data_IF_376307341547
#
_entry.id   IF_376307341547
#
_cell.length_a   1.000
_cell.length_b   1.000
_cell.length_c   1.000
_cell.angle_alpha   90.00
_cell.angle_beta   90.00
_cell.angle_gamma   90.00
#
_symmetry.space_group_name_H-M   'P 1'
#
loop_
_entity.id
_entity.type
_entity.pdbx_description
1 polymer ?
#
# COMPACT_ATOMS: atom_id res chain seq x y z
N UNK A 1 -3.08 -46.24 -1.48
CA UNK A 1 -2.97 -44.72 -1.21
C UNK A 1 -4.51 -44.36 -1.92
N UNK A 2 -5.64 -43.34 -1.83
CA UNK A 2 -6.94 -42.68 -2.16
C UNK A 2 -5.84 -42.72 -4.00
N UNK A 3 -5.86 -43.38 -4.93
CA UNK A 3 -5.38 -42.76 -6.28
C UNK A 3 -6.34 -42.18 -7.17
N UNK A 4 -6.58 -41.08 -6.54
CA UNK A 4 -7.28 -40.00 -6.81
C UNK A 4 -7.19 -38.59 -6.24
N UNK A 5 -6.29 -38.30 -5.21
CA UNK A 5 -5.57 -37.21 -4.25
C UNK A 5 -4.67 -37.44 -3.83
N UNK A 6 -3.81 -36.31 -3.72
CA UNK A 6 -2.29 -36.66 -2.84
C UNK A 6 -2.58 -35.69 -1.85
N UNK A 7 -2.33 -35.70 -0.58
CA UNK A 7 -2.36 -34.69 0.21
C UNK A 7 -0.61 -34.55 0.03
N UNK A 8 -0.01 -33.27 -0.09
CA UNK A 8 0.96 -33.01 0.04
C UNK A 8 2.20 -32.61 0.90
N UNK A 9 1.51 -31.35 1.85
CA UNK A 9 1.73 -31.00 2.93
C UNK A 9 1.21 -31.67 4.30
N UNK A 10 1.74 -32.71 5.14
CA UNK A 10 1.62 -33.53 6.05
C UNK A 10 2.59 -34.21 6.86
N UNK A 11 2.07 -34.23 7.83
CA UNK A 11 3.40 -34.44 8.98
C UNK A 11 4.29 -36.30 8.22
N UNK A 12 5.15 -35.61 8.53
CA UNK A 12 5.90 -37.24 7.47
C UNK A 12 6.37 -37.03 6.30
N UNK A 13 5.66 -35.91 5.02
CA UNK A 13 5.40 -35.78 4.04
C UNK A 13 6.79 -35.22 3.67
N UNK A 14 6.92 -35.02 2.08
CA UNK A 14 8.16 -34.20 1.28
C UNK A 14 7.54 -33.52 0.56
N UNK A 15 8.35 -32.07 0.71
CA UNK A 15 7.97 -31.33 -0.87
C UNK A 15 8.84 -31.18 -0.80
N UNK A 16 8.61 -31.65 -2.22
CA UNK A 16 10.01 -31.69 -3.13
C UNK A 16 9.94 -30.60 -3.93
N UNK A 17 11.37 -30.41 -4.82
CA UNK A 17 11.92 -28.97 -5.35
C UNK A 17 10.81 -28.70 -6.25
N UNK A 18 9.93 -29.52 -7.34
CA UNK A 18 8.71 -29.32 -7.75
C UNK A 18 7.79 -28.17 -7.21
N UNK A 19 7.26 -29.30 -5.86
CA UNK A 19 6.31 -28.19 -5.21
C UNK A 19 6.67 -27.57 -4.52
N UNK A 20 7.98 -26.53 -4.26
CA UNK A 20 8.03 -25.57 -4.21
C UNK A 20 8.28 -24.25 -4.95
N UNK A 21 9.39 -25.19 -6.25
CA UNK A 21 9.06 -24.12 -7.67
C UNK A 21 7.38 -23.70 -7.96
N UNK A 22 6.48 -24.87 -7.63
CA UNK A 22 5.14 -24.23 -8.19
C UNK A 22 4.57 -23.10 -7.13
N UNK A 23 4.64 -23.34 -5.53
CA UNK A 23 5.13 -22.24 -4.70
C UNK A 23 4.94 -20.96 -5.08
N UNK A 24 6.95 -20.83 -5.22
CA UNK A 24 7.65 -19.79 -5.37
C UNK A 24 6.93 -19.05 -6.77
N UNK A 25 6.54 -19.60 -7.81
CA UNK A 25 5.92 -19.34 -9.28
C UNK A 25 4.48 -18.76 -8.94
N UNK A 26 4.00 -19.49 -7.88
CA UNK A 26 2.12 -18.45 -7.25
C UNK A 26 3.18 -17.22 -6.25
N UNK A 27 3.87 -17.03 -5.73
CA UNK A 27 3.91 -15.93 -5.12
C UNK A 27 5.00 -14.80 -6.37
N UNK A 28 5.84 -15.07 -7.09
CA UNK A 28 6.22 -14.27 -7.45
C UNK A 28 6.17 -14.62 -9.12
N UNK A 29 5.00 -14.27 -10.02
CA UNK A 29 4.85 -14.91 -10.88
C UNK A 29 5.52 -14.05 -12.37
N UNK A 30 5.97 -15.02 -13.16
CA UNK A 30 7.52 -14.67 -14.32
C UNK A 30 8.53 -15.45 -14.18
N UNK A 31 9.50 -14.86 -14.88
CA UNK A 31 10.99 -15.42 -15.34
C UNK A 31 11.46 -13.89 -15.23
N UNK A 32 12.77 -13.94 -15.16
CA UNK A 32 13.83 -13.03 -15.62
C UNK A 32 14.48 -12.43 -13.92
N UNK A 33 15.42 -11.76 -14.24
CA UNK A 33 16.65 -11.48 -12.81
C UNK A 33 16.17 -10.37 -11.91
N UNK A 34 16.33 -10.73 -10.61
CA UNK A 34 16.03 -10.19 -9.53
C UNK A 34 17.29 -9.39 -9.37
N UNK A 35 18.44 -9.43 -9.66
CA UNK A 35 19.65 -8.40 -9.39
C UNK A 35 20.68 -9.22 -10.36
N UNK A 36 21.72 -8.27 -10.83
CA UNK A 36 22.77 -8.52 -11.81
C UNK A 36 22.68 -9.09 -12.72
N UNK A 37 23.23 -10.28 -13.14
CA UNK A 37 23.28 -11.10 -14.38
C UNK A 37 23.89 -9.69 -15.70
N UNK A 38 24.40 -8.78 -15.29
CA UNK A 38 24.71 -7.71 -16.20
C UNK A 38 25.52 -8.58 -17.98
N UNK A 39 24.79 -8.38 -18.64
CA UNK A 39 26.09 -8.32 -19.79
C UNK A 39 26.67 -7.28 -20.46
N UNK A 40 28.05 -7.16 -20.59
CA UNK A 40 28.90 -6.47 -21.09
C UNK A 40 29.93 -7.02 -21.60
N UNK A 41 30.46 -6.24 -22.73
CA UNK A 41 31.64 -6.60 -23.61
C UNK A 41 32.77 -6.85 -22.54
N UNK A 42 33.71 -7.74 -22.63
CA UNK A 42 34.43 -8.14 -22.12
C UNK A 42 36.28 -7.66 -23.02
N UNK A 43 36.07 -8.53 -24.19
CA UNK A 43 37.13 -8.26 -24.98
C UNK A 43 36.94 -9.30 -26.49
N UNK A 44 37.41 -8.19 -27.52
CA UNK A 44 36.63 -8.79 -29.01
C UNK A 44 35.43 -9.76 -29.05
N UNK A 45 35.27 -10.62 -29.39
CA UNK A 45 34.09 -11.88 -29.35
C UNK A 45 33.69 -12.73 -27.77
N UNK A 46 34.12 -11.98 -26.94
CA UNK A 46 34.07 -12.37 -25.55
C UNK A 46 33.14 -11.39 -25.00
N UNK A 47 31.86 -11.83 -24.59
CA UNK A 47 30.43 -10.95 -23.63
C UNK A 47 30.98 -11.27 -21.54
N UNK A 48 30.83 -10.93 -21.25
CA UNK A 48 31.77 -10.58 -19.83
C UNK A 48 29.87 -10.92 -19.00
N UNK A 49 29.84 -11.51 -17.98
CA UNK A 49 28.62 -11.56 -17.19
C UNK A 49 28.55 -11.53 -16.01
N UNK A 50 27.76 -10.60 -15.52
CA UNK A 50 28.42 -10.26 -13.77
C UNK A 50 27.30 -11.16 -13.22
N UNK A 51 28.08 -11.59 -11.93
CA UNK A 51 27.14 -11.86 -10.60
C UNK A 51 26.11 -11.83 -10.35
N UNK A 52 25.01 -12.61 -10.48
CA UNK A 52 23.76 -12.34 -10.22
C UNK A 52 22.71 -13.79 -9.70
N UNK A 53 21.32 -12.55 -9.54
CA UNK A 53 20.20 -13.80 -8.99
C UNK A 53 19.16 -13.61 -10.52
N UNK A 54 18.37 -14.78 -10.51
CA UNK A 54 17.33 -14.72 -10.93
C UNK A 54 16.37 -16.07 -10.87
N UNK A 55 15.20 -16.22 -11.52
CA UNK A 55 14.23 -17.02 -11.69
C UNK A 55 13.40 -17.58 -13.00
N UNK A 56 13.62 -18.79 -13.10
CA UNK A 56 12.95 -19.16 -13.87
C UNK A 56 11.57 -20.01 -13.96
N UNK A 57 10.06 -19.23 -13.68
CA UNK A 57 8.93 -19.84 -13.53
C UNK A 57 9.53 -21.17 -12.18
N UNK A 58 9.72 -20.38 -10.77
CA UNK A 58 9.42 -20.74 -9.54
C UNK A 58 11.04 -21.24 -9.29
N UNK A 59 11.61 -21.67 -10.13
CA UNK A 59 13.22 -22.27 -10.04
C UNK A 59 14.73 -20.60 -10.13
N UNK A 60 14.55 -20.48 -8.82
CA UNK A 60 15.90 -19.94 -7.76
C UNK A 60 17.05 -20.40 -9.09
N UNK A 61 18.19 -19.56 -9.45
CA UNK A 61 19.03 -19.69 -9.98
C UNK A 61 20.03 -18.50 -9.80
N UNK A 62 21.30 -18.82 -9.19
CA UNK A 62 22.65 -18.11 -9.36
C UNK A 62 23.32 -18.20 -10.46
N UNK A 63 24.00 -17.17 -10.92
CA UNK A 63 25.15 -16.67 -11.97
C UNK A 63 26.21 -16.32 -11.37
N UNK A 64 27.31 -17.08 -11.20
CA UNK A 64 28.64 -16.49 -11.09
C UNK A 64 29.52 -15.89 -12.06
N UNK A 65 30.14 -14.78 -11.73
CA UNK A 65 30.57 -14.09 -12.40
C UNK A 65 31.69 -15.27 -13.99
N UNK A 66 31.17 -14.63 -15.38
CA UNK A 66 31.88 -15.46 -15.94
C UNK A 66 32.13 -14.61 -17.51
N UNK A 67 32.73 -15.63 -18.40
CA UNK A 67 32.64 -15.36 -19.40
C UNK A 67 32.39 -16.42 -20.90
N UNK A 68 31.84 -15.57 -22.01
CA UNK A 68 31.33 -17.10 -23.01
C UNK A 68 31.48 -16.16 -24.01
N UNK A 69 32.31 -16.93 -25.15
CA UNK A 69 32.56 -16.99 -26.43
C UNK A 69 31.62 -16.82 -27.22
N UNK A 70 31.09 -15.74 -28.02
CA UNK A 70 30.48 -15.66 -29.29
C UNK A 70 31.17 -16.14 -30.73
N UNK A 71 30.58 -17.00 -31.26
CA UNK A 71 31.24 -17.12 -32.82
C UNK A 71 31.31 -15.94 -33.38
N UNK A 72 32.12 -15.71 -34.12
CA UNK A 72 32.23 -14.76 -35.44
C UNK A 72 31.68 -14.97 -36.38
N UNK A 73 31.19 -13.99 -37.25
CA UNK A 73 30.59 -14.42 -38.58
C UNK A 73 31.73 -14.31 -39.77
N UNK A 74 31.97 -14.64 -40.93
CA UNK A 74 32.49 -15.08 -42.11
C UNK A 74 32.72 -13.58 -42.59
N UNK A 75 33.54 -13.19 -43.29
CA UNK A 75 34.33 -12.11 -43.64
C UNK A 75 32.88 -11.31 -44.69
N UNK A 76 32.46 -10.88 -44.53
CA UNK A 76 31.38 -9.71 -45.42
C UNK A 76 30.02 -10.36 -44.61
N UNK A 77 29.70 -11.34 -44.04
CA UNK A 77 28.17 -11.46 -43.18
C UNK A 77 28.33 -10.21 -41.90
N UNK A 78 26.86 -11.00 -41.68
CA UNK A 78 25.85 -9.65 -40.25
C UNK A 78 25.15 -10.96 -40.10
N UNK A 79 25.32 -11.54 -38.32
CA UNK A 79 24.67 -12.27 -38.08
C UNK A 79 24.01 -11.49 -36.92
N UNK A 80 22.61 -12.06 -36.45
CA UNK A 80 21.95 -12.17 -35.24
C UNK A 80 22.71 -13.03 -34.41
N UNK A 81 22.64 -12.29 -32.92
CA UNK A 81 23.44 -12.98 -31.54
C UNK A 81 22.16 -12.69 -30.70
N UNK A 82 22.65 -13.51 -29.84
CA UNK A 82 21.59 -13.77 -28.58
C UNK A 82 22.57 -14.44 -27.43
N UNK A 83 22.89 -13.44 -26.02
CA UNK A 83 22.95 -14.99 -24.89
C UNK A 83 21.44 -15.13 -23.95
N UNK A 84 21.35 -16.11 -23.73
CA UNK A 84 20.40 -16.75 -22.87
C UNK A 84 20.62 -17.76 -21.60
N UNK A 85 20.00 -18.04 -21.08
CA UNK A 85 20.00 -19.14 -20.02
C UNK A 85 18.99 -20.10 -20.35
N UNK A 86 19.46 -21.02 -20.75
CA UNK A 86 19.01 -22.37 -21.03
C UNK A 86 18.47 -23.70 -19.96
N UNK A 87 17.38 -23.48 -19.36
CA UNK A 87 16.50 -24.40 -17.91
C UNK A 87 16.47 -25.70 -19.35
N UNK A 88 16.73 -26.74 -18.64
CA UNK A 88 15.92 -28.10 -19.24
C UNK A 88 15.77 -29.36 -18.30
N UNK A 89 14.81 -29.38 -17.91
CA UNK A 89 14.43 -30.62 -16.67
C UNK A 89 14.58 -31.90 -17.16
N UNK A 90 14.30 -32.12 -18.10
CA UNK A 90 14.76 -33.20 -18.83
C UNK A 90 15.85 -33.80 -18.09
N UNK A 91 17.05 -32.91 -18.25
CA UNK A 91 18.50 -33.37 -18.02
C UNK A 91 18.70 -33.26 -16.67
N UNK A 92 18.83 -34.40 -16.06
CA UNK A 92 18.93 -34.13 -14.47
C UNK A 92 20.22 -34.17 -14.14
N UNK A 93 21.23 -34.33 -15.13
CA UNK A 93 22.73 -33.63 -14.34
C UNK A 93 23.08 -32.31 -14.67
N UNK A 94 22.92 -31.49 -15.73
CA UNK A 94 23.01 -30.21 -15.90
C UNK A 94 21.62 -29.64 -16.63
N UNK A 95 20.79 -29.40 -15.37
CA UNK A 95 19.57 -28.75 -15.77
C UNK A 95 19.78 -27.16 -16.63
N UNK A 96 21.41 -26.84 -16.28
CA UNK A 96 20.99 -25.05 -16.39
C UNK A 96 22.22 -24.62 -16.65
N UNK A 97 22.18 -23.75 -17.93
CA UNK A 97 23.26 -23.50 -18.57
C UNK A 97 22.98 -21.87 -19.20
N UNK A 98 24.57 -21.50 -19.31
CA UNK A 98 24.35 -20.01 -20.10
C UNK A 98 24.97 -20.31 -21.38
N UNK A 99 24.39 -20.01 -22.53
CA UNK A 99 24.48 -20.51 -24.48
C UNK A 99 24.41 -19.09 -25.10
N UNK A 100 25.36 -18.74 -26.10
CA UNK A 100 25.62 -17.32 -26.69
C UNK A 100 25.24 -18.27 -28.54
N UNK A 101 24.35 -17.30 -29.17
CA UNK A 101 24.02 -18.45 -30.82
C UNK A 101 24.14 -16.63 -31.60
N UNK A 102 24.42 -17.04 -32.56
CA UNK A 102 24.59 -16.32 -33.66
C UNK A 102 23.83 -17.19 -34.94
N UNK A 103 23.24 -16.70 -35.88
CA UNK A 103 22.72 -16.90 -36.72
C UNK A 103 21.94 -15.62 -37.81
N UNK A 104 21.77 -16.31 -38.89
CA UNK A 104 21.21 -15.14 -39.95
C UNK A 104 19.85 -14.77 -39.66
N UNK A 105 18.98 -15.55 -38.99
CA UNK A 105 17.78 -15.67 -37.64
C UNK A 105 17.85 -16.48 -37.20
N UNK A 106 17.74 -16.21 -36.01
CA UNK A 106 17.75 -16.80 -34.61
C UNK A 106 16.50 -17.91 -34.21
N UNK A 107 17.19 -18.63 -34.14
CA UNK A 107 15.90 -20.20 -33.59
C UNK A 107 15.04 -19.54 -32.44
N UNK A 108 13.53 -20.10 -32.91
CA UNK A 108 12.72 -19.72 -31.33
C UNK A 108 13.46 -20.00 -30.22
N UNK A 109 13.51 -18.80 -28.87
CA UNK A 109 13.22 -19.86 -27.29
C UNK A 109 12.72 -20.95 -26.96
N UNK A 110 12.97 -21.55 -26.40
CA UNK A 110 12.10 -22.53 -25.74
C UNK A 110 11.06 -21.76 -24.49
N UNK A 111 10.26 -21.91 -24.08
CA UNK A 111 9.15 -20.81 -23.31
C UNK A 111 8.18 -21.56 -22.95
N UNK A 112 8.22 -23.32 -22.43
CA UNK A 112 7.42 -23.78 -21.87
C UNK A 112 6.85 -23.51 -20.51
N UNK A 113 5.41 -23.10 -20.17
CA UNK A 113 5.19 -22.40 -19.24
C UNK A 113 4.56 -23.47 -18.16
N UNK A 114 4.74 -25.21 -18.76
CA UNK A 114 4.50 -26.04 -17.42
C UNK A 114 5.56 -26.82 -17.05
N UNK A 115 6.46 -26.18 -17.47
CA UNK A 115 8.35 -26.86 -17.23
C UNK A 115 8.17 -27.55 -15.94
N UNK A 116 7.54 -26.90 -14.80
CA UNK A 116 7.27 -27.85 -14.01
C UNK A 116 6.43 -28.96 -13.31
N UNK A 117 5.88 -29.27 -14.39
CA UNK A 117 5.03 -29.98 -14.25
C UNK A 117 5.35 -31.27 -15.74
N UNK A 118 5.99 -31.30 -16.46
CA UNK A 118 6.20 -31.93 -17.68
C UNK A 118 7.68 -32.29 -17.81
N UNK A 119 8.99 -31.38 -16.84
CA UNK A 119 10.26 -31.67 -16.99
C UNK A 119 10.89 -31.27 -18.69
N UNK A 120 10.52 -30.16 -19.32
CA UNK A 120 10.73 -29.84 -20.83
C UNK A 120 11.60 -28.80 -20.50
N UNK A 121 11.84 -28.15 -21.22
CA UNK A 121 12.89 -26.20 -21.38
C UNK A 121 12.06 -25.26 -21.65
N UNK A 122 13.29 -24.73 -20.70
CA UNK A 122 12.54 -22.57 -21.02
C UNK A 122 14.25 -22.53 -21.06
N UNK A 123 13.59 -20.86 -21.84
CA UNK A 123 14.77 -19.93 -22.17
C UNK A 123 14.30 -18.60 -21.83
N UNK A 124 15.53 -18.22 -21.11
CA UNK A 124 15.67 -16.62 -20.88
C UNK A 124 16.38 -15.79 -21.34
N UNK A 125 16.11 -15.04 -22.17
CA UNK A 125 16.54 -14.34 -23.14
C UNK A 125 17.74 -13.00 -21.81
N UNK A 126 18.66 -12.46 -22.18
CA UNK A 126 19.53 -11.79 -21.36
C UNK A 126 20.12 -10.59 -22.12
N UNK A 127 20.73 -11.22 -23.22
CA UNK A 127 20.67 -9.55 -24.23
C UNK A 127 20.51 -10.29 -25.87
N UNK A 128 20.47 -9.39 -26.55
CA UNK A 128 20.72 -9.32 -28.42
C UNK A 128 21.70 -8.65 -28.29
N UNK A 129 22.57 -8.75 -30.00
CA UNK A 129 23.57 -8.41 -30.42
C UNK A 129 23.43 -8.31 -32.11
N UNK A 130 24.33 -7.90 -32.37
CA UNK A 130 25.04 -8.14 -34.05
C UNK A 130 26.06 -8.83 -34.07
N UNK A 131 26.79 -9.57 -34.96
CA UNK A 131 27.76 -10.36 -35.17
C UNK A 131 28.50 -10.11 -35.96
N UNK A 132 29.67 -9.67 -36.32
CA UNK A 132 30.53 -9.45 -37.71
C UNK A 132 31.83 -10.32 -37.62
N UNK A 133 32.52 -10.18 -38.27
CA UNK A 133 33.95 -10.89 -38.36
C UNK A 133 34.78 -9.96 -38.19
N UNK A 134 34.45 -8.55 -37.59
CA UNK A 134 35.06 -8.06 -37.11
C UNK A 134 35.09 -7.79 -35.56
N UNK A 135 33.89 -8.09 -34.83
CA UNK A 135 33.07 -8.22 -33.77
C UNK A 135 32.23 -8.34 -33.35
N UNK A 136 31.78 -8.30 -32.18
CA UNK A 136 30.28 -8.04 -31.82
C UNK A 136 29.92 -6.54 -31.56
N UNK A 137 28.61 -6.11 -32.14
CA UNK A 137 27.67 -4.60 -32.03
C UNK A 137 26.21 -4.48 -31.53
N UNK A 138 26.27 -3.67 -30.93
CA UNK A 138 24.46 -2.87 -30.94
C UNK A 138 23.97 -3.73 -29.52
N UNK A 139 24.75 -4.53 -28.17
CA UNK A 139 24.39 -4.68 -27.73
C UNK A 139 23.44 -4.33 -26.34
N UNK A 140 22.33 -5.12 -26.90
CA UNK A 140 21.03 -4.30 -26.08
C UNK A 140 20.46 -5.80 -24.86
N UNK A 141 20.27 -5.08 -23.59
CA UNK A 141 19.53 -5.93 -22.60
C UNK A 141 18.63 -6.38 -22.95
N UNK A 142 17.88 -7.30 -22.76
CA UNK A 142 16.55 -7.96 -22.86
C UNK A 142 15.92 -9.23 -21.84
N UNK A 143 16.11 -8.99 -20.67
CA UNK A 143 15.58 -9.69 -19.62
C UNK A 143 14.79 -8.97 -18.67
N UNK A 144 13.99 -9.54 -18.56
CA UNK A 144 12.80 -9.22 -17.30
C UNK A 144 13.76 -8.62 -16.12
N UNK A 145 13.26 -7.40 -15.46
CA UNK A 145 13.69 -7.57 -14.01
C UNK A 145 12.58 -8.16 -12.89
N UNK A 146 12.63 -8.97 -12.60
CA UNK A 146 11.57 -9.59 -11.52
C UNK A 146 11.52 -8.74 -10.47
N UNK A 147 10.88 -7.79 -9.86
CA UNK A 147 10.47 -6.79 -8.48
C UNK A 147 10.15 -8.13 -7.64
N UNK A 148 10.98 -8.40 -6.77
CA UNK A 148 10.59 -9.10 -5.42
C UNK A 148 8.93 -8.75 -5.83
N UNK A 149 8.15 -9.95 -5.25
CA UNK A 149 6.54 -9.81 -5.01
C UNK A 149 6.63 -9.29 -3.64
N UNK A 150 5.96 -8.22 -3.63
CA UNK A 150 5.27 -7.45 -2.10
C UNK A 150 4.52 -8.84 -2.13
N UNK A 151 5.00 -9.17 -0.68
CA UNK A 151 4.59 -10.91 -0.09
C UNK A 151 3.34 -10.72 0.06
N UNK A 152 2.18 -11.20 -0.26
CA UNK A 152 0.86 -11.30 -0.23
C UNK A 152 0.29 -10.77 1.32
N UNK A 153 -0.05 -9.69 0.79
CA UNK A 153 -0.18 -8.07 1.49
C UNK A 153 -0.82 -7.14 0.93
N UNK A 154 -1.88 -7.05 0.01
CA UNK A 154 -2.36 -6.44 -0.29
C UNK A 154 -1.70 -4.81 -1.08
N UNK A 155 -1.25 -4.68 -2.44
CA UNK A 155 -1.20 -3.50 -2.68
C UNK A 155 -0.03 -3.30 -3.80
N UNK A 156 0.49 -4.70 -5.11
CA UNK A 156 1.22 -3.97 -5.81
C UNK A 156 0.26 -4.48 -6.99
N UNK A 157 0.02 -4.12 -7.87
CA UNK A 157 -1.11 -3.64 -9.12
C UNK A 157 -0.79 -4.40 -9.94
N UNK A 158 -1.46 -5.81 -10.23
CA UNK A 158 -0.93 -6.83 -11.11
C UNK A 158 -1.50 -6.07 -12.88
N UNK A 159 -0.70 -6.31 -13.25
CA UNK A 159 -0.64 -6.07 -14.80
C UNK A 159 -1.93 -6.19 -15.42
N UNK A 160 -2.72 -5.18 -15.57
CA UNK A 160 -4.07 -5.25 -16.20
C UNK A 160 -4.29 -6.04 -17.35
N UNK A 161 -5.51 -7.42 -17.28
CA UNK A 161 -5.30 -8.21 -18.59
C UNK A 161 -6.59 -8.10 -18.94
N UNK A 162 -6.30 -8.36 -20.43
CA UNK A 162 -7.07 -8.07 -21.42
C UNK A 162 -8.68 -9.79 -21.51
N UNK A 163 -9.79 -9.03 -21.60
CA UNK A 163 -11.08 -9.46 -21.90
C UNK A 163 -11.46 -10.11 -20.42
N UNK A 164 -10.80 -9.65 -19.24
CA UNK A 164 -10.85 -10.42 -17.91
C UNK A 164 -11.69 -8.94 -16.82
N UNK A 165 -12.35 -10.13 -16.06
CA UNK A 165 -13.68 -9.58 -15.31
C UNK A 165 -12.75 -8.49 -14.23
N UNK A 166 -12.96 -7.37 -13.41
CA UNK A 166 -12.84 -6.74 -12.70
C UNK A 166 -13.78 -6.06 -11.68
N UNK A 167 -13.72 -6.48 -10.74
CA UNK A 167 -14.58 -5.79 -9.75
C UNK A 167 -14.43 -4.32 -9.01
N UNK A 168 -15.46 -3.81 -8.26
CA UNK A 168 -14.48 -2.37 -7.69
C UNK A 168 -13.63 -2.55 -6.93
N UNK A 169 -12.70 -1.57 -7.00
CA UNK A 169 -11.81 -1.75 -5.76
C UNK A 169 -10.38 -2.21 -6.28
N UNK A 170 -10.72 -3.48 -7.50
CA UNK A 170 -9.19 -3.86 -7.64
C UNK A 170 -8.33 -3.30 -8.47
N UNK A 171 -7.15 -2.83 -8.07
CA UNK A 171 -6.01 -2.09 -8.25
C UNK A 171 -5.14 -2.93 -9.51
N UNK A 172 -4.78 -2.38 -10.38
CA UNK A 172 -4.01 -2.60 -11.66
C UNK A 172 -2.67 -1.74 -12.48
N UNK A 173 -2.07 -2.23 -13.09
CA UNK A 173 -1.09 -1.45 -14.13
C UNK A 173 -1.62 -1.62 -15.23
N UNK A 174 -1.53 -0.73 -16.35
CA UNK A 174 -1.57 -0.50 -17.83
C UNK A 174 -0.70 -0.33 -18.26
N UNK A 175 -0.12 -1.10 -19.85
CA UNK A 175 1.11 -0.95 -20.34
C UNK A 175 1.04 0.26 -20.81
N UNK A 176 -0.28 1.25 -21.20
CA UNK A 176 -0.37 2.69 -21.96
C UNK A 176 -0.55 3.39 -21.19
N UNK A 177 -0.30 3.44 -19.54
CA UNK A 177 -0.64 4.35 -18.40
C UNK A 177 0.76 4.70 -18.15
N UNK A 178 1.23 6.01 -17.78
CA UNK A 178 2.12 6.14 -17.27
C UNK A 178 2.34 5.98 -16.22
N UNK A 179 3.64 5.41 -15.90
CA UNK A 179 4.36 4.73 -14.74
C UNK A 179 4.28 5.77 -13.41
N UNK A 180 3.58 6.27 -13.47
CA UNK A 180 2.75 7.23 -11.49
C UNK A 180 1.55 6.58 -11.57
N UNK A 181 0.73 5.60 -12.51
CA UNK A 181 -0.30 5.23 -12.35
C UNK A 181 -0.87 4.41 -12.09
N UNK A 182 -1.09 4.17 -10.55
CA UNK A 182 -1.70 2.63 -10.27
C UNK A 182 -3.58 3.01 -10.89
N UNK A 183 -4.02 2.15 -11.59
CA UNK A 183 -5.68 2.60 -12.02
C UNK A 183 -6.81 1.54 -10.76
N UNK A 184 -7.37 2.04 -10.63
CA UNK A 184 -8.84 1.69 -9.38
C UNK A 184 -9.98 1.71 -10.19
N UNK A 185 -10.76 -0.09 -10.17
CA UNK A 185 -11.70 -0.32 -10.70
C UNK A 185 -12.67 0.63 -10.25
N UNK A 186 -13.73 1.33 -11.13
CA UNK A 186 -14.47 2.70 -10.01
C UNK A 186 -16.07 1.82 -10.83
N UNK A 187 -15.49 1.46 -11.70
CA UNK A 187 -17.60 0.37 -11.83
C UNK A 187 -16.89 -0.97 -12.37
N UNK A 188 -17.61 -2.15 -11.52
CA UNK A 188 -17.04 -3.53 -11.96
C UNK A 188 -17.44 -4.00 -13.69
N UNK A 189 -16.84 -4.79 -14.09
CA UNK A 189 -16.81 -4.65 -15.89
C UNK A 189 -15.85 -5.70 -16.27
N UNK A 190 -15.95 -6.11 -17.43
CA UNK A 190 -14.93 -7.00 -18.20
C UNK A 190 -14.40 -6.00 -19.16
N UNK A 191 -12.70 -5.90 -19.03
CA UNK A 191 -11.58 -5.20 -20.09
C UNK A 191 -12.10 -5.79 -21.47
N UNK A 192 -11.30 -4.86 -22.38
CA UNK A 192 -11.97 -5.09 -23.65
C UNK A 192 -10.76 -6.00 -24.22
N UNK A 193 -10.74 -6.64 -25.47
CA UNK A 193 -9.75 -7.65 -25.84
C UNK A 193 -8.69 -6.61 -26.32
N UNK A 194 -8.62 -5.51 -26.62
CA UNK A 194 -7.55 -4.71 -27.19
C UNK A 194 -7.58 -3.95 -26.20
N UNK A 195 -6.48 -3.17 -25.85
CA UNK A 195 -5.55 -2.03 -25.07
C UNK A 195 -6.73 -0.70 -25.23
N UNK A 196 -7.48 0.28 -24.51
CA UNK A 196 -8.15 1.79 -24.87
C UNK A 196 -6.61 2.71 -25.07
N UNK A 197 -6.81 3.57 -26.40
CA UNK A 197 -6.08 4.61 -25.78
C UNK A 197 -6.27 5.81 -24.77
N UNK A 198 -7.17 5.70 -23.61
CA UNK A 198 -7.51 5.96 -22.89
C UNK A 198 -6.65 6.14 -21.92
N UNK A 199 -5.51 4.91 -21.59
CA UNK A 199 -4.67 5.11 -20.86
C UNK A 199 -3.19 6.35 -20.92
N UNK A 200 -3.11 5.90 -22.33
CA UNK A 200 -1.85 7.29 -22.90
C UNK A 200 -2.46 8.35 -22.94
N UNK A 201 -3.61 8.87 -22.79
CA UNK A 201 -4.13 9.94 -22.06
C UNK A 201 -4.46 10.29 -20.60
N UNK A 202 -3.65 9.63 -19.31
CA UNK A 202 -3.92 10.35 -18.52
C UNK A 202 -2.61 11.22 -18.07
N UNK A 203 -3.12 12.16 -17.70
CA UNK A 203 -2.64 13.17 -17.57
C UNK A 203 -2.75 13.48 -15.33
N UNK A 204 -3.67 12.93 -15.17
CA UNK A 204 -3.57 13.64 -13.55
C UNK A 204 -4.00 12.66 -12.88
N UNK A 205 -4.19 12.59 -11.87
CA UNK A 205 -4.59 11.89 -10.81
C UNK A 205 -6.22 12.07 -10.78
N UNK A 206 -7.10 11.16 -10.83
CA UNK A 206 -8.38 11.15 -10.98
C UNK A 206 -9.30 10.80 -12.00
N UNK A 207 -8.11 10.91 -13.16
CA UNK A 207 -8.53 10.68 -14.76
C UNK A 207 -9.24 9.01 -14.42
N UNK A 208 -10.06 8.93 -15.41
CA UNK A 208 -10.80 7.91 -15.92
C UNK A 208 -10.80 7.13 -17.48
N UNK A 209 -10.76 6.09 -17.22
CA UNK A 209 -10.60 5.24 -18.60
C UNK A 209 -11.37 4.20 -18.17
N UNK A 210 -12.64 4.36 -19.67
CA UNK A 210 -13.29 3.07 -19.73
C UNK A 210 -12.77 1.72 -20.47
N UNK A 211 -12.82 1.08 -20.01
CA UNK A 211 -11.97 -0.07 -20.53
C UNK A 211 -12.67 -1.44 -20.81
N UNK A 212 -13.71 -1.53 -22.50
CA UNK A 212 -14.70 -2.85 -22.25
C UNK A 212 -15.92 -2.04 -21.45
N UNK A 213 -16.39 -2.77 -20.86
CA UNK A 213 -17.33 -2.25 -19.78
C UNK A 213 -16.79 -2.18 -18.37
N UNK A 214 -15.24 -2.22 -17.81
CA UNK A 214 -14.99 -1.92 -16.50
C UNK A 214 -14.23 -0.52 -16.66
N UNK A 215 -14.71 0.43 -15.44
CA UNK A 215 -14.05 1.85 -16.00
C UNK A 215 -12.74 2.00 -14.64
N UNK A 216 -11.82 2.46 -14.59
CA UNK A 216 -10.78 2.50 -13.80
C UNK A 216 -10.28 4.22 -13.67
N UNK A 217 -9.89 4.31 -12.94
CA UNK A 217 -9.34 5.63 -11.78
C UNK A 217 -8.12 5.79 -11.79
N UNK A 218 -7.19 6.41 -12.28
CA UNK A 218 -5.91 6.79 -12.00
C UNK A 218 -5.92 7.25 -10.67
N UNK A 219 -4.59 6.94 -10.10
CA UNK A 219 -4.28 6.83 -8.40
C UNK A 219 -2.67 6.84 -8.49
N UNK A 220 -2.89 8.28 -7.79
CA UNK A 220 -0.95 8.64 -7.40
C UNK A 220 -0.28 7.66 -6.04
N UNK A 221 -0.93 6.19 -6.11
CA UNK A 221 -0.68 5.58 -4.50
C UNK A 221 0.79 6.01 -4.21
N UNK A 222 2.00 6.24 -4.48
CA UNK A 222 3.21 6.38 -4.04
C UNK A 222 3.13 7.76 -3.77
N UNK A 223 2.63 8.92 -4.39
CA UNK A 223 3.25 10.18 -3.82
C UNK A 223 1.88 10.49 -2.81
N UNK A 224 0.66 9.34 -2.43
CA UNK A 224 -0.80 9.55 -2.19
C UNK A 224 0.62 9.36 -0.28
N UNK A 225 0.98 8.41 -0.43
CA UNK A 225 1.42 7.56 0.90
C UNK A 225 2.70 8.65 1.48
N UNK A 226 3.35 9.70 0.41
CA UNK A 226 4.54 10.01 0.75
C UNK A 226 3.88 11.01 1.32
N UNK A 227 2.87 11.53 0.72
CA UNK A 227 1.89 12.96 1.57
C UNK A 227 1.74 12.64 3.08
N UNK A 228 1.46 11.36 3.28
CA UNK A 228 0.97 11.14 4.76
C UNK A 228 2.09 10.71 5.47
N UNK A 229 3.09 10.06 4.74
CA UNK A 229 4.29 10.34 5.55
C UNK A 229 4.75 11.24 6.17
N UNK A 230 4.72 12.46 5.34
CA UNK A 230 5.19 13.53 5.24
C UNK A 230 4.05 14.32 6.61
N UNK A 231 2.88 14.00 6.09
CA UNK A 231 2.36 14.53 7.59
C UNK A 231 1.99 13.91 9.06
N UNK A 232 2.65 12.47 8.78
CA UNK A 232 3.08 11.48 9.92
C UNK A 232 4.19 12.24 10.88
N UNK A 233 5.25 12.70 9.89
CA UNK A 233 6.64 13.25 10.32
C UNK A 233 6.43 14.74 11.22
N UNK A 234 6.02 15.29 10.73
CA UNK A 234 5.20 16.60 10.77
C UNK A 234 4.80 16.66 12.35
N UNK A 235 3.51 15.51 12.20
CA UNK A 235 2.83 14.85 13.84
C UNK A 235 4.18 14.68 14.69
N UNK A 236 5.02 13.52 14.54
CA UNK A 236 5.95 13.21 15.34
C UNK A 236 6.47 14.71 15.54
N UNK A 237 7.17 15.70 14.95
CA UNK A 237 8.18 17.12 15.29
C UNK A 237 6.76 17.98 16.47
N UNK A 238 6.11 18.00 16.11
CA UNK A 238 4.77 18.66 16.83
C UNK A 238 4.79 17.79 18.16
N UNK A 239 4.92 16.71 18.36
CA UNK A 239 5.07 15.83 19.39
C UNK A 239 5.81 15.97 20.18
N UNK A 240 7.02 15.73 19.92
CA UNK A 240 8.12 15.91 20.14
C UNK A 240 8.72 16.91 20.90
N UNK A 241 7.98 18.03 20.02
CA UNK A 241 8.00 19.82 20.49
C UNK A 241 6.74 20.00 22.05
N UNK A 242 5.95 19.49 21.91
CA UNK A 242 5.12 19.18 22.76
C UNK A 242 5.38 18.20 24.20
N UNK A 243 6.04 17.10 23.76
CA UNK A 243 6.75 16.51 25.28
C UNK A 243 8.07 17.11 25.48
N UNK A 244 9.03 18.03 24.85
CA UNK A 244 9.94 18.82 25.54
C UNK A 244 9.34 20.04 26.25
N UNK A 245 8.44 20.70 25.85
CA UNK A 245 7.51 21.69 26.56
C UNK A 245 7.05 21.32 27.64
N UNK A 246 6.48 19.86 27.86
CA UNK A 246 5.82 19.04 28.99
C UNK A 246 6.68 19.07 29.73
N UNK A 247 7.99 18.36 29.30
CA UNK A 247 9.06 17.94 30.16
C UNK A 247 9.71 19.34 30.85
N UNK A 248 10.55 20.52 30.22
CA UNK A 248 10.70 21.77 30.53
C UNK A 248 9.15 22.20 31.33
N UNK A 249 7.74 22.08 31.41
CA UNK A 249 6.96 22.54 32.16
C UNK A 249 7.14 21.24 33.58
N UNK A 250 7.49 20.54 33.07
CA UNK A 250 7.45 19.60 34.57
C UNK A 250 8.92 19.82 35.37
N UNK A 251 9.85 20.18 34.49
CA UNK A 251 11.08 19.88 35.15
C UNK A 251 11.85 21.85 35.76
N UNK A 252 10.61 22.50 34.97
CA UNK A 252 10.59 23.61 36.01
C UNK A 252 9.84 23.72 37.64
N UNK A 253 11.06 24.18 38.52
CA UNK A 253 10.44 24.39 39.92
C UNK A 253 9.60 25.13 40.20
N UNK A 254 8.64 25.88 39.08
CA UNK A 254 7.74 27.05 39.55
C UNK A 254 6.89 26.18 39.02
N UNK A 255 6.37 25.42 38.41
CA UNK A 255 4.51 25.37 38.42
C UNK A 255 3.77 25.53 39.70
N UNK A 256 2.97 26.41 39.87
CA UNK A 256 2.53 26.92 41.11
C UNK A 256 1.10 26.37 40.99
N UNK A 257 0.37 25.47 41.84
CA UNK A 257 -0.94 25.22 41.49
C UNK A 257 -2.03 26.31 42.72
N UNK A 258 -3.07 27.00 41.88
CA UNK A 258 -3.65 27.63 42.89
C UNK A 258 -5.32 27.20 42.70
N UNK A 259 -5.79 27.81 43.66
CA UNK A 259 -7.31 26.81 43.92
C UNK A 259 -8.02 28.58 44.17
N UNK A 260 -8.81 28.71 43.29
CA UNK A 260 -9.82 29.86 43.03
C UNK A 260 -11.28 29.70 42.50
N UNK A 261 -12.12 31.09 42.88
CA UNK A 261 -13.22 30.67 41.92
C UNK A 261 -13.16 31.15 40.64
N UNK A 262 -14.51 30.76 40.10
CA UNK A 262 -14.20 31.00 38.61
C UNK A 262 -14.46 32.33 38.20
N UNK A 263 -15.11 33.05 39.09
CA UNK A 263 -15.38 34.66 38.91
C UNK A 263 -14.01 35.25 39.55
N UNK A 264 -13.24 34.78 40.34
CA UNK A 264 -11.87 35.64 40.39
C UNK A 264 -11.15 35.05 39.47
N UNK A 265 -10.57 33.99 38.94
CA UNK A 265 -10.22 33.33 37.81
C UNK A 265 -10.75 34.57 36.37
N UNK A 266 -11.63 34.91 36.50
CA UNK A 266 -11.90 35.85 35.33
C UNK A 266 -11.40 37.16 35.65
N UNK A 267 -11.91 37.57 36.68
CA UNK A 267 -11.40 39.19 36.83
C UNK A 267 -9.49 38.89 36.81
N UNK A 268 -9.39 38.00 36.56
CA UNK A 268 -7.58 38.13 36.78
C UNK A 268 -7.40 39.44 35.61
N UNK A 269 -6.19 40.36 35.86
CA UNK A 269 -5.64 41.24 34.68
C UNK A 269 -5.19 40.56 34.20
N UNK A 270 -4.61 39.31 34.27
CA UNK A 270 -3.27 38.74 33.54
C UNK A 270 -3.04 37.41 33.88
N UNK A 271 -2.84 36.45 33.26
CA UNK A 271 -3.00 34.73 33.39
C UNK A 271 -1.57 34.18 33.10
N UNK A 272 -0.93 33.75 34.22
CA UNK A 272 0.35 32.85 34.31
C UNK A 272 0.13 31.64 33.23
N UNK A 273 1.17 31.83 32.57
CA UNK A 273 1.68 30.10 31.71
C UNK A 273 2.11 28.69 32.91
N UNK A 274 2.49 29.68 33.68
CA UNK A 274 3.40 28.67 34.70
C UNK A 274 2.34 27.97 35.79
N UNK A 275 1.29 28.69 35.99
CA UNK A 275 -0.10 28.74 37.12
C UNK A 275 -0.70 27.71 36.93
N UNK A 276 -0.86 26.71 37.66
CA UNK A 276 -2.85 25.62 37.18
C UNK A 276 -3.70 26.57 37.99
N UNK A 277 -4.82 27.12 37.34
CA UNK A 277 -6.07 27.45 38.31
C UNK A 277 -6.99 26.73 38.13
N UNK A 278 -6.89 25.96 39.02
CA UNK A 278 -7.94 24.84 39.55
C UNK A 278 -8.88 25.75 40.39
N UNK A 279 -10.18 25.65 39.50
CA UNK A 279 -11.36 26.77 39.38
C UNK A 279 -12.72 25.77 40.09
N UNK A 280 -13.41 26.78 41.16
CA UNK A 280 -14.25 26.07 41.90
C UNK A 280 -15.59 26.83 41.70
N UNK A 281 -16.70 26.53 41.69
CA UNK A 281 -18.44 27.81 41.69
C UNK A 281 -18.67 27.50 42.88
N UNK A 282 -18.74 26.37 43.86
CA UNK A 282 -19.55 26.39 44.89
C UNK A 282 -18.34 26.63 46.13
N UNK A 283 -18.55 27.88 47.33
CA UNK A 283 -17.78 28.44 47.62
C UNK A 283 -17.80 27.09 48.89
N UNK A 284 -19.10 26.41 49.20
CA UNK A 284 -18.97 25.29 50.29
C UNK A 284 -18.50 24.70 50.34
N UNK A 285 -18.39 23.64 48.75
CA UNK A 285 -17.73 22.54 48.59
C UNK A 285 -16.54 22.23 47.71
N UNK A 286 -16.00 24.01 47.35
CA UNK A 286 -14.89 24.10 46.71
C UNK A 286 -14.34 23.08 45.67
N UNK A 287 -15.39 22.11 45.44
CA UNK A 287 -15.36 21.12 44.42
C UNK A 287 -14.82 21.89 43.05
N UNK A 288 -13.48 21.42 42.45
CA UNK A 288 -13.40 21.74 41.16
C UNK A 288 -13.79 21.34 39.76
N UNK A 289 -14.55 22.58 39.39
CA UNK A 289 -15.17 21.95 38.42
C UNK A 289 -14.85 22.51 36.85
N UNK A 290 -13.50 23.26 36.77
CA UNK A 290 -12.67 23.43 35.88
C UNK A 290 -10.99 23.53 36.13
N UNK A 291 -10.40 23.44 34.74
CA UNK A 291 -8.89 23.51 35.30
C UNK A 291 -8.04 24.66 33.96
N UNK A 292 -7.81 24.85 34.00
CA UNK A 292 -6.63 25.95 33.29
C UNK A 292 -5.36 26.28 33.80
N UNK A 293 -4.46 26.46 32.48
CA UNK A 293 -2.87 26.78 32.52
C UNK A 293 -3.26 27.82 31.64
N UNK A 294 -2.13 29.41 32.30
CA UNK A 294 -2.53 30.38 31.67
C UNK A 294 -4.31 31.06 31.45
N UNK A 295 -4.55 30.96 30.40
CA UNK A 295 -5.73 30.81 29.73
C UNK A 295 -6.44 30.04 28.98
N UNK A 296 -5.73 28.98 28.47
CA UNK A 296 -6.03 27.54 27.90
C UNK A 296 -6.60 27.00 28.77
N UNK A 297 -8.19 26.29 28.43
CA UNK A 297 -8.65 25.64 29.13
C UNK A 297 -8.61 24.29 28.98
N UNK A 298 -7.96 23.16 30.42
CA UNK A 298 -7.01 22.13 30.10
C UNK A 298 -7.96 21.09 30.38
N UNK A 299 -8.93 21.17 31.25
CA UNK A 299 -10.73 20.75 31.80
C UNK A 299 -11.42 21.76 32.28
N UNK A 300 -12.50 20.72 31.52
CA UNK A 300 -14.02 21.29 32.73
C UNK A 300 -14.77 19.75 32.66
N UNK A 301 -15.83 19.62 33.99
CA UNK A 301 -16.72 18.81 34.24
C UNK A 301 -17.99 19.11 33.05
N UNK A 302 -18.03 18.16 32.22
CA UNK A 302 -19.34 18.13 31.68
C UNK A 302 -20.46 18.28 32.33
N UNK A 303 -21.11 19.09 31.68
CA UNK A 303 -22.88 19.25 32.19
C UNK A 303 -23.82 18.45 32.24
N UNK A 304 -24.30 18.09 33.48
CA UNK A 304 -25.38 17.38 33.41
C UNK A 304 -26.71 16.94 32.84
N UNK A 305 -26.85 16.56 31.72
CA UNK A 305 -28.09 16.62 30.35
C UNK A 305 -29.15 15.61 31.34
N UNK A 306 -30.48 16.68 31.42
CA UNK A 306 -31.82 14.82 31.78
C UNK A 306 -32.22 15.15 30.32
N UNK A 307 -32.51 13.83 29.73
CA UNK A 307 -33.64 13.29 28.90
C UNK A 307 -34.31 12.98 29.00
N UNK A 308 -36.07 13.70 28.69
CA UNK A 308 -37.05 13.14 28.86
C UNK A 308 -37.41 12.14 27.84
N UNK A 309 -37.83 11.27 27.73
CA UNK A 309 -38.55 10.09 27.05
C UNK A 309 -39.83 10.12 27.15
N UNK A 310 -40.76 9.94 25.88
CA UNK A 310 -42.05 10.17 26.48
C UNK A 310 -42.78 8.60 27.13
N UNK A 311 -42.46 8.01 27.23
CA UNK A 311 -42.32 6.84 28.25
C UNK A 311 -42.07 6.73 29.58
N UNK A 312 -42.15 8.48 30.39
CA UNK A 312 -42.49 8.93 31.56
C UNK A 312 -40.41 8.16 32.04
N UNK A 313 -40.01 7.97 31.12
CA UNK A 313 -38.73 7.77 31.58
C UNK A 313 -37.29 9.30 31.76
N UNK A 314 -36.88 9.43 32.70
CA UNK A 314 -36.00 10.48 32.64
C UNK A 314 -34.59 9.87 32.55
N UNK A 315 -33.54 9.98 31.72
CA UNK A 315 -31.65 9.61 31.69
C UNK A 315 -31.43 10.37 32.14
N UNK A 316 -30.43 10.90 33.03
CA UNK A 316 -29.55 11.84 33.29
C UNK A 316 -27.81 11.76 31.93
N UNK A 317 -27.27 12.53 32.23
CA UNK A 317 -25.62 11.97 31.06
C UNK A 317 -24.94 13.08 31.45
N UNK A 318 -24.09 13.00 32.01
CA UNK A 318 -22.89 14.15 31.72
C UNK A 318 -22.25 14.37 30.45
N UNK A 319 -22.77 15.90 29.51
CA UNK A 319 -22.45 15.59 28.49
C UNK A 319 -21.11 16.62 28.22
N UNK A 320 -20.14 16.38 27.92
CA UNK A 320 -18.29 17.08 28.37
C UNK A 320 -19.24 18.69 27.69
N UNK A 321 -18.27 19.97 27.98
CA UNK A 321 -18.65 21.35 27.05
C UNK A 321 -18.24 21.56 25.92
N UNK A 322 -19.01 21.92 24.81
CA UNK A 322 -18.84 22.19 23.40
C UNK A 322 -19.18 20.83 22.90
N UNK A 323 -19.35 20.25 23.72
CA UNK A 323 -20.45 18.90 22.75
C UNK A 323 -21.93 18.79 22.13
N UNK A 324 -22.10 18.09 21.36
CA UNK A 324 -23.44 18.38 21.08
C UNK A 324 -23.93 17.17 21.44
N UNK A 325 -25.15 17.81 22.76
CA UNK A 325 -26.19 17.28 23.52
C UNK A 325 -26.78 16.18 22.90
N UNK A 326 -27.62 16.62 21.69
CA UNK A 326 -28.44 15.56 20.70
C UNK A 326 -27.64 14.26 20.47
N UNK A 327 -26.43 14.63 19.56
CA UNK A 327 -25.52 13.66 19.33
C UNK A 327 -25.47 12.46 20.89
N UNK A 328 -25.01 13.30 21.81
CA UNK A 328 -24.52 12.58 22.94
C UNK A 328 -26.31 11.87 23.46
N UNK A 329 -27.23 11.88 23.06
CA UNK A 329 -29.01 11.75 23.07
C UNK A 329 -28.78 10.10 23.34
N UNK A 330 -29.89 9.18 24.34
CA UNK A 330 -29.94 8.06 24.22
C UNK A 330 -30.54 7.67 22.88
N UNK A 331 -30.78 6.49 22.33
CA UNK A 331 -31.86 6.11 21.71
C UNK A 331 -33.23 5.76 22.11
N UNK A 332 -34.13 7.07 21.47
CA UNK A 332 -35.73 6.89 22.21
C UNK A 332 -36.45 5.94 21.04
N UNK A 333 -37.39 5.34 21.33
CA UNK A 333 -38.22 4.72 20.44
C UNK A 333 -39.55 3.67 21.26
N UNK A 334 -40.63 4.25 20.47
CA UNK A 334 -42.05 3.70 21.25
C UNK A 334 -42.85 3.35 19.46
N UNK A 335 -43.39 2.17 20.86
CA UNK A 335 -43.55 0.77 19.71
C UNK A 335 -45.00 1.63 19.06
N UNK A 336 -45.60 1.88 17.18
CA UNK A 336 -46.11 2.17 16.76
C UNK A 336 -45.51 3.81 16.41
N UNK A 337 -44.74 4.35 16.47
CA UNK A 337 -44.40 5.66 16.22
C UNK A 337 -42.78 5.93 15.97
N UNK A 338 -42.87 6.79 15.31
CA UNK A 338 -41.40 7.00 14.61
C UNK A 338 -40.82 8.52 15.30
N UNK A 339 -40.04 8.32 15.63
CA UNK A 339 -38.50 9.21 16.88
C UNK A 339 -38.37 10.29 15.44
N UNK A 340 -38.96 11.46 15.28
CA UNK A 340 -39.03 12.54 14.79
C UNK A 340 -37.55 13.51 15.18
N UNK A 341 -37.08 13.49 16.29
CA UNK A 341 -35.89 14.06 17.56
C UNK A 341 -35.97 14.35 18.42
N UNK A 342 -35.49 15.27 18.87
CA UNK A 342 -34.94 15.96 20.54
C UNK A 342 -35.29 17.06 20.54
N UNK A 343 -35.76 17.79 21.67
CA UNK A 343 -36.14 19.77 21.45
C UNK A 343 -35.85 19.80 23.01
N UNK A 344 -35.61 21.26 23.14
CA UNK A 344 -35.37 21.51 24.41
C UNK A 344 -36.68 21.77 25.04
N UNK A 345 -37.27 20.90 26.36
CA UNK A 345 -37.85 21.27 26.89
C UNK A 345 -39.15 20.33 27.01
N UNK A 346 -39.72 19.90 27.18
CA UNK A 346 -41.60 19.32 27.66
C UNK A 346 -42.37 19.53 26.25
N UNK A 347 -42.28 20.96 25.85
CA UNK A 347 -43.28 21.55 25.10
C UNK A 347 -43.87 20.95 23.35
N UNK A 348 -44.59 20.34 23.42
CA UNK A 348 -45.09 19.26 22.14
C UNK A 348 -44.53 20.17 20.78
N UNK A 349 -44.95 21.64 20.98
CA UNK A 349 -45.03 22.63 19.90
C UNK A 349 -43.82 23.32 19.64
N UNK A 350 -42.51 23.16 20.18
CA UNK A 350 -41.22 23.41 19.88
C UNK A 350 -40.67 22.22 18.84
N UNK A 351 -39.37 23.52 18.21
CA UNK A 351 -39.00 22.82 17.06
C UNK A 351 -37.79 21.97 17.08
N UNK A 352 -38.17 20.92 16.08
CA UNK A 352 -36.74 19.52 16.66
C UNK A 352 -35.55 20.26 16.45
N UNK A 353 -34.28 19.89 17.14
CA UNK A 353 -33.25 20.33 17.31
C UNK A 353 -32.23 19.65 16.45
N UNK A 354 -32.07 19.96 15.52
CA UNK A 354 -30.79 19.19 14.51
C UNK A 354 -29.09 19.27 15.33
N UNK A 355 -28.88 20.18 16.55
CA UNK A 355 -28.03 20.05 17.05
C UNK A 355 -28.18 20.83 18.01
N UNK A 356 -27.30 20.93 19.50
CA UNK A 356 -27.71 21.44 20.62
C UNK A 356 -26.09 21.42 21.32
N UNK A 357 -25.10 22.47 21.12
CA UNK A 357 -23.67 22.30 21.60
C UNK A 357 -24.40 23.24 22.84
N UNK A 358 -23.41 22.24 23.72
CA UNK A 358 -23.31 22.65 25.25
C UNK A 358 -22.57 23.39 25.38
N UNK A 359 -22.79 25.12 25.44
CA UNK A 359 -22.41 26.26 25.84
C UNK A 359 -22.70 26.68 27.10
N UNK A 360 -22.33 26.75 28.04
CA UNK A 360 -22.36 27.70 29.13
C UNK A 360 -22.50 29.21 29.04
N UNK A 361 -23.49 29.59 28.66
CA UNK A 361 -23.29 31.04 28.26
C UNK A 361 -22.61 31.58 28.87
#
# INVERSE_FOLDING_TARGET
>A
MADNITLKTYKGGNVTPQDDAIIYETAIPGSGIFKGCEVTYARGNVLHISQGFGMIRGRFFEVYETEIDVRLADVGETLQGRVYIHLDLSNADEPIKILAQAAVELPPLDADVNINYNNSSYDLELAIFTVSSAGLDGLTKVFPTLKAGSGGGGGGGETLTRATSYAVGDAVTAVGAPGWATLVCTQAGTTAASEPSGYSRITKVGDRVLDGTAVFTARNIIGELDGVISSNASLGESMTELDTKVTEMMSSTGLVMKLVSLDEYRALESYSATTIYLCYEDETTKRVTRIFVGEDRVYAAGVKVTYQIDTGYSLERTVPDREDAIAAAPPAALEGYTFVGWRQDDSAEKKVLSEYLISSE
#
